data_IF_178951090497
#
_entry.id   IF_178951090497
#
_cell.length_a   1.000
_cell.length_b   1.000
_cell.length_c   1.000
_cell.angle_alpha   90.00
_cell.angle_beta   90.00
_cell.angle_gamma   90.00
#
_symmetry.space_group_name_H-M   'P 1'
#
loop_
_entity.id
_entity.type
_entity.pdbx_description
1 polymer ?
#
# COMPACT_ATOMS: atom_id res chain seq x y z
N UNK A 1 3.89 -31.44 18.48
CA UNK A 1 3.26 -30.23 19.32
C UNK A 1 3.57 -28.84 19.01
N UNK A 2 3.32 -28.09 17.86
CA UNK A 2 3.21 -26.95 17.12
C UNK A 2 2.39 -25.93 16.35
N UNK A 3 1.18 -25.58 17.18
CA UNK A 3 -0.16 -25.67 16.20
C UNK A 3 -0.73 -24.41 17.19
N UNK A 4 -0.31 -23.24 17.33
CA UNK A 4 -1.15 -21.98 18.26
C UNK A 4 0.37 -20.43 18.12
N UNK A 5 1.19 -20.97 18.60
CA UNK A 5 2.30 -20.01 18.71
C UNK A 5 2.38 -19.49 16.67
N UNK A 6 2.76 -20.39 15.76
CA UNK A 6 3.22 -20.22 14.83
C UNK A 6 1.95 -19.80 13.65
N UNK A 7 0.99 -19.79 14.12
CA UNK A 7 -0.12 -19.78 13.09
C UNK A 7 -0.50 -18.47 13.65
N UNK A 8 -0.47 -18.10 14.50
CA UNK A 8 -0.48 -16.67 15.27
C UNK A 8 0.70 -15.58 14.70
N UNK A 9 2.01 -16.00 14.29
CA UNK A 9 2.30 -15.54 13.46
C UNK A 9 2.54 -15.23 12.50
N UNK A 10 2.48 -16.34 11.38
CA UNK A 10 1.95 -16.55 10.12
C UNK A 10 1.08 -15.82 10.01
N UNK A 11 -0.46 -15.64 10.46
CA UNK A 11 -1.63 -14.83 10.38
C UNK A 11 -1.10 -12.95 10.62
N UNK A 12 0.19 -12.47 11.28
CA UNK A 12 0.59 -11.32 11.61
C UNK A 12 1.54 -11.41 10.39
N UNK A 13 1.97 -12.00 9.65
CA UNK A 13 2.86 -11.64 8.41
C UNK A 13 2.05 -11.41 7.18
N UNK A 14 0.88 -12.29 7.32
CA UNK A 14 0.42 -12.50 5.76
C UNK A 14 -1.00 -11.04 5.85
N UNK A 15 -1.04 -10.80 7.23
CA UNK A 15 -1.56 -9.57 7.16
C UNK A 15 -1.20 -8.31 6.75
N UNK A 16 0.41 -8.52 7.24
CA UNK A 16 1.05 -7.32 6.73
C UNK A 16 1.35 -7.48 5.40
N UNK A 17 1.53 -8.64 4.67
CA UNK A 17 1.74 -8.61 3.50
C UNK A 17 0.24 -8.13 2.22
N UNK A 18 -0.88 -8.20 3.11
CA UNK A 18 -2.15 -8.29 2.36
C UNK A 18 -2.15 -6.49 2.43
N UNK A 19 -1.56 -5.90 3.89
CA UNK A 19 -1.62 -4.10 3.48
C UNK A 19 -0.38 -3.56 1.91
N UNK A 20 -0.02 -3.90 2.04
CA UNK A 20 1.01 -3.71 0.24
C UNK A 20 0.21 -3.95 -0.58
N UNK A 21 -0.54 -5.21 -0.63
CA UNK A 21 -1.24 -5.86 -1.77
C UNK A 21 -2.73 -4.43 -1.73
N UNK A 22 -3.11 -4.19 -1.18
CA UNK A 22 -4.51 -3.54 -0.87
C UNK A 22 -4.11 -2.24 -1.79
N UNK A 23 -3.13 -1.54 -1.11
CA UNK A 23 -2.69 -0.73 -1.78
C UNK A 23 -2.19 -0.35 -3.43
N UNK A 24 -1.52 -1.83 -3.52
CA UNK A 24 -1.14 -1.81 -4.89
C UNK A 24 -2.13 -1.70 -5.79
N UNK A 25 -3.28 -2.80 -5.51
CA UNK A 25 -4.95 -2.53 -5.94
C UNK A 25 -5.76 -1.58 -6.20
N UNK A 26 -5.08 -0.65 -5.43
CA UNK A 26 -6.06 0.87 -5.46
C UNK A 26 -5.34 1.37 -6.17
N UNK A 27 -3.76 1.41 -6.10
CA UNK A 27 -3.21 2.15 -7.37
C UNK A 27 -3.34 2.03 -8.71
N UNK A 28 -3.37 0.52 -9.21
CA UNK A 28 -3.90 0.16 -10.19
C UNK A 28 -5.39 0.26 -11.13
N UNK A 29 -6.44 0.43 -9.73
CA UNK A 29 -7.96 0.79 -10.31
C UNK A 29 -7.77 2.37 -10.34
N UNK A 30 -6.57 3.08 -10.58
CA UNK A 30 -6.50 4.61 -10.81
C UNK A 30 -5.85 4.68 -11.86
N UNK A 31 -4.62 3.98 -12.00
CA UNK A 31 -3.63 4.11 -13.19
C UNK A 31 -4.26 3.10 -14.08
N UNK A 32 -4.71 2.42 -14.02
CA UNK A 32 -5.03 0.90 -15.07
C UNK A 32 -3.91 0.18 -15.67
N UNK A 33 -2.91 0.08 -14.55
CA UNK A 33 -1.68 -0.32 -15.07
C UNK A 33 -0.27 -0.97 -14.08
N UNK A 34 -0.06 -2.36 -14.05
CA UNK A 34 0.25 -2.52 -12.67
C UNK A 34 1.79 -2.05 -12.86
N UNK A 35 2.68 -1.81 -13.93
CA UNK A 35 3.72 -1.51 -13.55
C UNK A 35 3.82 -0.52 -13.15
N UNK A 36 3.19 0.21 -13.84
CA UNK A 36 2.29 2.62 -13.01
C UNK A 36 2.44 2.27 -11.77
N UNK A 37 1.24 1.59 -11.34
CA UNK A 37 1.16 1.54 -9.92
C UNK A 37 2.13 0.83 -9.14
N UNK A 38 3.37 -0.25 -9.70
CA UNK A 38 4.23 -0.72 -8.67
C UNK A 38 5.13 0.65 -8.46
N UNK A 39 5.34 1.18 -10.05
CA UNK A 39 6.68 2.40 -9.72
C UNK A 39 6.44 3.49 -8.68
N UNK A 40 4.97 4.01 -8.75
CA UNK A 40 4.50 4.68 -8.25
C UNK A 40 4.49 4.60 -6.57
N UNK A 41 4.04 3.47 -6.29
CA UNK A 41 4.14 2.83 -4.99
C UNK A 41 5.17 2.59 -4.34
N UNK A 42 6.72 2.59 -5.19
CA UNK A 42 7.62 2.06 -4.39
C UNK A 42 8.73 3.25 -4.34
N UNK A 43 8.32 4.35 -5.40
CA UNK A 43 9.91 5.74 -5.81
C UNK A 43 8.77 6.73 -6.07
N UNK A 44 7.64 6.48 -6.31
CA UNK A 44 7.00 8.32 -6.06
C UNK A 44 6.32 8.66 -4.54
N UNK A 45 7.65 9.84 -4.18
CA UNK A 45 7.28 10.54 -2.65
C UNK A 45 6.28 11.54 -2.88
N UNK A 46 5.26 10.87 -2.02
CA UNK A 46 3.89 11.91 -1.56
C UNK A 46 4.08 13.03 -1.10
N UNK A 47 4.25 14.49 -1.53
CA UNK A 47 4.22 15.68 -0.65
C UNK A 47 3.05 15.96 0.18
N UNK A 48 1.93 15.53 0.54
CA UNK A 48 0.99 15.33 1.70
C UNK A 48 1.61 14.28 2.66
N UNK A 49 2.71 13.49 2.57
CA UNK A 49 3.06 12.74 3.62
C UNK A 49 4.73 12.99 3.75
N UNK A 50 5.06 14.02 3.78
CA UNK A 50 6.37 14.62 3.93
C UNK A 50 7.91 13.85 3.15
N UNK A 51 6.89 13.96 1.76
CA UNK A 51 7.78 13.22 0.77
C UNK A 51 7.67 11.62 0.52
N UNK A 52 7.20 10.98 1.80
CA UNK A 52 7.48 9.56 1.80
C UNK A 52 6.66 8.31 0.64
N UNK A 53 7.25 8.04 0.28
CA UNK A 53 6.86 7.01 -0.66
C UNK A 53 5.74 5.94 -0.06
N UNK A 54 4.51 5.32 -0.79
CA UNK A 54 3.74 4.74 -0.23
C UNK A 54 3.67 3.59 0.33
N UNK A 55 4.91 2.89 -0.66
CA UNK A 55 5.32 1.79 0.22
C UNK A 55 5.85 1.89 1.88
N UNK A 56 6.88 3.34 2.08
CA UNK A 56 7.21 3.65 3.37
C UNK A 56 5.80 3.61 4.38
N UNK A 57 4.90 4.23 3.56
CA UNK A 57 3.41 4.83 4.86
C UNK A 57 2.85 3.77 4.92
N UNK A 58 2.95 2.61 3.85
CA UNK A 58 2.45 1.46 4.85
C UNK A 58 3.21 0.48 5.74
N UNK A 59 4.48 0.31 5.45
CA UNK A 59 5.28 -0.19 6.50
C UNK A 59 5.31 0.50 7.83
N UNK A 60 5.00 2.01 7.68
CA UNK A 60 4.74 2.98 9.21
C UNK A 60 3.00 2.12 9.41
N UNK A 61 2.37 1.33 8.81
CA UNK A 61 0.69 1.22 9.53
C UNK A 61 -0.12 2.05 9.03
N UNK A 62 0.24 3.42 8.09
CA UNK A 62 -0.33 4.49 7.51
C UNK A 62 -1.13 3.90 6.25
N UNK A 63 -1.59 2.47 6.09
CA UNK A 63 -2.28 1.86 4.37
C UNK A 63 -3.34 2.93 4.70
N UNK A 64 -4.68 3.17 5.73
CA UNK A 64 -6.12 3.54 5.26
C UNK A 64 -5.48 5.25 4.98
N UNK A 65 -4.34 5.81 5.34
CA UNK A 65 -4.33 7.31 4.70
C UNK A 65 -3.80 7.61 3.35
N UNK A 66 -3.20 6.15 2.65
CA UNK A 66 -2.56 5.92 1.37
C UNK A 66 -3.79 5.45 0.52
N UNK A 67 -4.88 4.69 1.03
CA UNK A 67 -6.12 4.47 0.40
C UNK A 67 -6.87 5.71 0.33
N UNK A 68 -7.06 6.69 1.37
CA UNK A 68 -8.32 7.68 1.41
C UNK A 68 -7.13 8.93 0.06
N UNK A 69 -6.15 8.77 0.41
CA UNK A 69 -5.44 9.71 -0.50
C UNK A 69 -5.83 9.11 -2.05
N UNK A 70 -5.18 8.12 -2.02
CA UNK A 70 -5.99 7.43 -3.68
C UNK A 70 -7.30 7.53 -4.21
N UNK A 71 -8.37 7.35 -2.88
CA UNK A 71 -9.61 7.64 -3.47
C UNK A 71 -9.65 8.99 -3.94
N UNK A 72 -9.29 9.87 -3.53
CA UNK A 72 -9.19 11.65 -3.05
C UNK A 72 -8.94 12.28 -4.47
N UNK A 73 -8.09 11.52 -5.20
CA UNK A 73 -7.64 11.62 -6.46
C UNK A 73 -8.29 11.11 -7.38
N UNK A 74 -8.93 10.32 -7.44
CA UNK A 74 -9.20 9.45 -8.27
C UNK A 74 -10.75 9.92 -9.10
N UNK A 75 -9.53 10.63 -10.26
CA UNK A 75 -10.38 10.75 -11.36
C UNK A 75 -8.84 11.88 -12.22
N UNK A 76 -8.14 12.53 -11.37
CA UNK A 76 -7.21 13.47 -11.42
C UNK A 76 -5.76 13.00 -11.11
N UNK A 77 -5.16 11.56 -12.08
CA UNK A 77 -4.44 10.86 -11.42
C UNK A 77 -3.67 11.01 -12.79
N UNK A 78 -2.42 11.90 -12.94
CA UNK A 78 -1.15 12.15 -13.87
C UNK A 78 -0.15 11.65 -12.84
N UNK A 79 0.20 10.31 -13.76
CA UNK A 79 1.61 9.81 -13.48
C UNK A 79 2.69 10.36 -13.48
#
# INVERSE_FOLDING_TARGET
>A
MSSKRDRATASWLLSRSAQHLRVIRAAMAVSGNLWIALEWYRHSSLPEFDGKTAQRLVADGREKAVLAYLASIGSGWAG
#
